data_IF_247311686535
#
_entry.id   IF_247311686535
#
_cell.length_a   1.000
_cell.length_b   1.000
_cell.length_c   1.000
_cell.angle_alpha   90.00
_cell.angle_beta   90.00
_cell.angle_gamma   90.00
#
_symmetry.space_group_name_H-M   'P 1'
#
loop_
_entity.id
_entity.type
_entity.pdbx_description
1 polymer ?
#
# COMPACT_ATOMS: atom_id res chain seq x y z
N UNK A 1 -21.26 13.62 -15.03
CA UNK A 1 -19.21 13.30 -14.25
C UNK A 1 -18.11 13.45 -15.47
N UNK A 2 -17.20 12.87 -15.23
CA UNK A 2 -16.12 12.53 -16.20
C UNK A 2 -16.57 12.31 -17.25
N UNK A 3 -16.07 13.46 -18.02
CA UNK A 3 -15.96 13.91 -19.42
C UNK A 3 -14.16 13.25 -19.46
N UNK A 4 -13.84 12.58 -19.49
CA UNK A 4 -12.09 11.96 -19.55
C UNK A 4 -11.59 10.48 -18.61
N UNK A 5 -12.52 9.82 -18.42
CA UNK A 5 -12.08 8.62 -17.70
C UNK A 5 -12.82 7.57 -18.62
N UNK A 6 -12.17 6.43 -19.20
CA UNK A 6 -12.44 5.67 -19.41
C UNK A 6 -13.84 4.73 -19.18
N UNK A 7 -14.82 4.19 -19.96
CA UNK A 7 -15.68 3.50 -19.52
C UNK A 7 -15.74 2.45 -19.04
N UNK A 8 -14.37 1.62 -19.38
CA UNK A 8 -14.07 0.73 -18.28
C UNK A 8 -13.85 0.67 -16.72
N UNK A 9 -13.76 1.97 -16.44
CA UNK A 9 -13.95 2.38 -14.81
C UNK A 9 -15.13 1.92 -14.45
N UNK A 10 -16.19 1.86 -14.99
CA UNK A 10 -17.39 1.47 -14.04
C UNK A 10 -17.80 -0.54 -13.69
N UNK A 11 -16.66 -0.87 -14.51
CA UNK A 11 -16.74 -2.34 -14.63
C UNK A 11 -15.97 -3.12 -13.22
N UNK A 12 -14.90 -2.03 -12.50
CA UNK A 12 -14.12 -2.25 -11.32
C UNK A 12 -14.94 -2.29 -10.41
N UNK A 13 -14.64 -3.09 -9.67
CA UNK A 13 -15.16 -3.22 -7.92
C UNK A 13 -14.18 -2.24 -7.35
N UNK A 14 -14.91 -1.80 -6.07
CA UNK A 14 -13.68 -1.25 -4.76
C UNK A 14 -13.42 -2.40 -4.28
N UNK A 15 -11.59 -2.22 -3.83
CA UNK A 15 -11.02 -3.39 -3.18
C UNK A 15 -11.38 -3.76 -1.51
N UNK A 16 -11.53 -4.81 -1.16
CA UNK A 16 -12.11 -5.13 -0.02
C UNK A 16 -10.80 -4.67 1.05
N UNK A 17 -9.50 -4.80 0.21
CA UNK A 17 -8.01 -5.57 0.72
C UNK A 17 -7.84 -3.66 1.18
N UNK A 18 -8.21 -2.98 0.44
CA UNK A 18 -7.67 -1.80 0.74
C UNK A 18 -8.52 -0.65 1.56
N UNK A 19 -9.96 -1.35 1.57
CA UNK A 19 -10.71 -1.03 2.17
C UNK A 19 -10.42 -1.03 4.45
N UNK A 20 -10.16 -2.84 4.01
CA UNK A 20 -9.77 -3.08 5.63
C UNK A 20 -8.53 -2.07 6.01
N UNK A 21 -7.28 -2.27 5.54
CA UNK A 21 -6.21 -1.37 5.50
C UNK A 21 -6.51 0.07 5.82
N UNK A 22 -7.11 0.65 5.06
CA UNK A 22 -7.25 1.90 5.74
C UNK A 22 -8.44 1.97 6.82
N UNK A 23 -9.33 0.95 7.14
CA UNK A 23 -10.03 1.13 8.60
C UNK A 23 -8.82 0.68 9.55
N UNK A 24 -8.56 0.26 9.56
CA UNK A 24 -7.13 -0.39 10.44
C UNK A 24 -5.91 0.88 10.57
N UNK A 25 -5.53 1.67 9.88
CA UNK A 25 -5.05 2.75 10.04
C UNK A 25 -6.19 3.68 10.43
N UNK A 26 -7.35 3.61 10.29
CA UNK A 26 -8.52 5.22 10.95
C UNK A 26 -8.15 4.57 12.38
N UNK A 27 -8.12 3.39 12.90
CA UNK A 27 -8.50 2.72 14.58
C UNK A 27 -7.04 3.10 15.32
N UNK A 28 -5.90 2.76 14.54
CA UNK A 28 -4.85 3.06 15.11
C UNK A 28 -4.43 4.51 14.86
N UNK A 29 -4.82 5.27 14.21
CA UNK A 29 -4.88 6.71 14.43
C UNK A 29 -5.82 7.41 15.17
N UNK A 30 -6.86 6.48 15.85
CA UNK A 30 -7.84 7.27 16.92
C UNK A 30 -7.50 6.72 18.39
N UNK A 31 -6.27 6.06 18.22
CA UNK A 31 -5.91 5.75 19.63
C UNK A 31 -6.25 4.23 20.15
N UNK A 32 -6.66 3.30 19.40
CA UNK A 32 -7.30 1.49 19.70
C UNK A 32 -6.00 1.27 19.41
N UNK A 33 -5.83 0.23 20.21
CA UNK A 33 -4.91 -0.53 19.98
C UNK A 33 -5.39 -1.95 18.69
N UNK A 34 -4.96 -2.01 18.10
CA UNK A 34 -5.31 -2.86 16.55
C UNK A 34 -3.98 -3.59 16.12
N UNK A 35 -4.51 -4.33 16.17
CA UNK A 35 -3.25 -5.77 15.82
C UNK A 35 -3.44 -6.11 14.09
N UNK A 36 -3.03 -5.51 13.22
CA UNK A 36 -3.65 -5.27 11.50
C UNK A 36 -2.60 -6.96 11.14
N UNK A 37 -3.12 -7.84 10.79
CA UNK A 37 -2.72 -9.21 10.51
C UNK A 37 -2.62 -9.58 8.97
N UNK A 38 -2.94 -8.54 8.50
CA UNK A 38 -3.62 -8.11 6.48
C UNK A 38 -2.31 -7.77 5.94
N UNK A 39 -1.00 -6.84 6.53
CA UNK A 39 0.08 -6.96 5.71
C UNK A 39 0.51 -8.58 4.73
N UNK A 40 0.75 -8.19 3.59
CA UNK A 40 1.54 -9.53 2.69
C UNK A 40 2.98 -8.76 2.78
N UNK A 41 3.46 -8.03 3.05
CA UNK A 41 4.58 -7.59 2.94
C UNK A 41 5.65 -8.39 4.44
N UNK A 42 7.09 -8.14 4.34
CA UNK A 42 7.67 -8.76 5.62
C UNK A 42 7.94 -6.45 5.86
N UNK A 43 7.97 -7.13 7.27
CA UNK A 43 8.05 -5.67 8.36
C UNK A 43 9.34 -5.51 8.53
N UNK A 44 10.58 -6.30 7.86
CA UNK A 44 12.39 -6.08 7.89
C UNK A 44 12.40 -4.75 6.58
N UNK A 45 13.38 -4.38 6.78
CA UNK A 45 13.74 -3.49 5.89
C UNK A 45 14.35 -4.47 4.61
N UNK A 46 14.81 -3.55 3.75
CA UNK A 46 15.35 -4.23 2.87
C UNK A 46 16.88 -4.48 3.18
N UNK A 47 17.82 -5.33 2.44
CA UNK A 47 18.86 -5.61 2.80
C UNK A 47 20.19 -4.76 2.65
N UNK A 48 21.08 -4.40 3.21
CA UNK A 48 22.25 -3.34 2.44
C UNK A 48 22.82 -3.51 1.26
N UNK A 49 23.18 -4.77 1.04
CA UNK A 49 23.66 -5.31 -0.32
C UNK A 49 23.04 -5.01 -1.64
N UNK A 50 21.58 -5.52 -1.43
CA UNK A 50 20.38 -5.19 -2.72
C UNK A 50 20.21 -3.57 -3.21
N UNK A 51 20.28 -3.06 -1.54
CA UNK A 51 19.72 -1.68 -1.50
C UNK A 51 20.88 -0.56 -2.22
N UNK A 52 21.79 -0.74 -1.77
CA UNK A 52 23.34 -0.26 -1.95
C UNK A 52 23.71 -0.47 -3.49
N UNK A 53 23.17 -1.40 -3.88
CA UNK A 53 23.23 -1.98 -5.53
C UNK A 53 22.14 -1.17 -6.42
N UNK A 54 21.19 -0.89 -5.84
CA UNK A 54 19.68 0.57 -6.76
C UNK A 54 20.64 1.90 -6.52
N UNK A 55 20.90 1.77 -5.22
CA UNK A 55 21.57 3.39 -5.09
C UNK A 55 22.29 3.28 -6.44
N UNK A 56 23.52 2.60 -6.54
CA UNK A 56 24.68 3.00 -7.31
C UNK A 56 24.26 2.74 -8.85
N UNK A 57 23.55 1.91 -9.08
CA UNK A 57 22.94 1.86 -10.19
C UNK A 57 21.72 2.80 -10.72
N UNK A 58 21.65 3.60 -9.96
CA UNK A 58 20.82 5.60 -10.50
C UNK A 58 22.09 6.33 -10.70
N UNK A 59 23.35 6.05 -9.83
CA UNK A 59 24.19 7.49 -9.84
C UNK A 59 25.19 6.90 -10.62
N UNK A 60 25.02 5.76 -11.57
CA UNK A 60 26.22 5.54 -12.56
C UNK A 60 25.60 5.60 -13.65
#
# INVERSE_FOLDING_TARGET
MSQGLSPNLQHLETSATIAISQEAKRRRAAGEDVIDLGAGEPDFPTPPIPADAGVRAIRE
#
